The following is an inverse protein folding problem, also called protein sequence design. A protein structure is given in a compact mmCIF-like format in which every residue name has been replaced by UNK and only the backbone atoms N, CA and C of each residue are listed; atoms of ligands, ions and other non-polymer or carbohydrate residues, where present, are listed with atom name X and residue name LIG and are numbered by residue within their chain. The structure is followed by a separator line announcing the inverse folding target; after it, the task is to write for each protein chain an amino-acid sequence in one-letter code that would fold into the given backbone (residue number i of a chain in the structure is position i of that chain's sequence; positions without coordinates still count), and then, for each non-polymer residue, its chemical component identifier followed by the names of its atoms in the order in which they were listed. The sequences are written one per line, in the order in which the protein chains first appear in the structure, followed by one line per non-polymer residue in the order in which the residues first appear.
data_IF_535044936630
#
_entry.id   IF_535044936630
#
_cell.length_a   1.000
_cell.length_b   1.000
_cell.length_c   1.000
_cell.angle_alpha   90.00
_cell.angle_beta   90.00
_cell.angle_gamma   90.00
#
_symmetry.space_group_name_H-M   'P 1'
#
loop_
_entity.id
_entity.type
_entity.pdbx_description
1 polymer ?
#
# COMPACT_ATOMS: atom_id res chain seq x y z
N UNK A 1 6.36 -15.21 0.01
CA UNK A 1 6.68 -16.25 0.66
C UNK A 1 7.97 -16.69 1.38
N UNK A 2 8.63 -17.21 2.60
CA UNK A 2 9.39 -17.44 3.14
C UNK A 2 9.45 -19.25 3.86
N UNK A 3 9.83 -19.95 3.63
CA UNK A 3 9.82 -20.89 3.59
C UNK A 3 9.42 -21.93 2.66
N UNK A 4 10.80 -22.83 1.88
CA UNK A 4 10.17 -23.95 1.12
C UNK A 4 9.20 -25.08 1.54
N UNK A 5 9.30 -25.07 2.92
CA UNK A 5 8.41 -26.27 2.86
C UNK A 5 6.78 -25.41 2.98
N UNK A 6 6.52 -24.61 2.59
CA UNK A 6 4.58 -24.47 2.73
C UNK A 6 4.83 -24.74 1.00
N UNK A 7 6.06 -24.94 -0.05
CA UNK A 7 5.73 -25.39 -1.85
C UNK A 7 5.27 -26.81 -1.51
N UNK A 8 4.29 -26.94 -2.16
CA UNK A 8 4.26 -28.64 -3.05
C UNK A 8 3.87 -28.58 -4.44
N UNK A 9 3.81 -29.99 -4.67
CA UNK A 9 3.95 -29.81 -6.14
C UNK A 9 2.59 -31.02 -6.39
N UNK A 10 2.33 -30.97 -7.92
CA UNK A 10 1.35 -32.23 -8.05
C UNK A 10 0.42 -32.63 -7.79
N UNK A 11 1.12 -33.55 -7.52
CA UNK A 11 1.18 -35.09 -6.31
C UNK A 11 0.92 -34.85 -4.84
N UNK A 12 1.22 -33.98 -4.44
CA UNK A 12 1.01 -33.42 -2.79
C UNK A 12 -0.20 -33.01 -3.15
N UNK A 13 -0.65 -32.23 -4.46
CA UNK A 13 -1.77 -31.28 -4.47
C UNK A 13 -2.80 -32.35 -4.13
N UNK A 14 -2.26 -33.12 -4.89
CA UNK A 14 -3.58 -34.06 -5.60
C UNK A 14 -3.93 -34.62 -4.11
N UNK A 15 -3.27 -35.30 -3.55
CA UNK A 15 -3.52 -36.10 -1.88
C UNK A 15 -4.12 -35.41 -1.65
N UNK A 16 -3.98 -33.89 -1.08
CA UNK A 16 -4.72 -33.16 -0.01
C UNK A 16 -5.76 -32.82 -0.18
N UNK A 17 -6.02 -32.55 -1.59
CA UNK A 17 -7.46 -32.47 -2.15
C UNK A 17 -8.46 -33.79 -2.12
N UNK A 18 -7.94 -35.02 -2.37
CA UNK A 18 -8.16 -36.76 -1.70
C UNK A 18 -8.32 -36.83 -0.20
N UNK A 19 -8.05 -35.81 0.40
CA UNK A 19 -8.14 -35.79 1.97
C UNK A 19 -9.02 -34.47 2.13
N UNK A 20 -9.16 -33.91 1.30
CA UNK A 20 -10.70 -32.97 1.35
C UNK A 20 -10.49 -31.37 1.52
N UNK A 21 -9.08 -31.27 1.39
CA UNK A 21 -8.65 -30.06 1.16
C UNK A 21 -8.82 -29.24 0.27
N UNK A 22 -9.54 -28.08 0.41
CA UNK A 22 -10.15 -27.60 -0.89
C UNK A 22 -8.95 -26.71 -1.96
N UNK A 23 -8.77 -26.77 -3.01
CA UNK A 23 -8.05 -26.34 -4.51
C UNK A 23 -7.85 -25.21 -4.21
N UNK A 24 -8.21 -24.25 -3.20
CA UNK A 24 -8.17 -22.53 -2.97
C UNK A 24 -7.19 -22.34 -2.59
N UNK A 25 -7.07 -23.21 -0.94
CA UNK A 25 -5.91 -23.36 -0.06
C UNK A 25 -5.07 -23.73 -0.58
N UNK A 26 -4.91 -24.03 -1.84
CA UNK A 26 -3.42 -24.52 -2.54
C UNK A 26 -3.24 -23.94 -3.16
N UNK A 27 -2.89 -22.45 -3.91
CA UNK A 27 -2.90 -21.60 -4.95
C UNK A 27 -2.19 -22.03 -5.68
N UNK A 28 -2.09 -21.94 -7.36
CA UNK A 28 -0.29 -21.72 -8.07
C UNK A 28 0.54 -20.98 -7.58
N UNK A 29 1.57 -20.90 -7.17
CA UNK A 29 2.39 -19.92 -7.18
C UNK A 29 2.79 -19.26 -8.67
N UNK A 30 2.61 -18.16 -8.31
CA UNK A 30 3.52 -17.37 -9.81
C UNK A 30 4.57 -16.37 -9.36
N UNK A 31 5.97 -17.15 -9.71
CA UNK A 31 7.10 -16.48 -9.60
C UNK A 31 7.49 -15.52 -11.22
N UNK A 32 8.27 -15.07 -10.66
CA UNK A 32 9.45 -13.83 -12.03
C UNK A 32 8.93 -14.61 -13.41
N UNK A 33 10.07 -15.76 -12.94
CA UNK A 33 10.21 -17.30 -14.58
C UNK A 33 9.11 -17.08 -14.87
N UNK A 34 7.54 -17.54 -14.00
CA UNK A 34 6.07 -17.94 -14.42
C UNK A 34 5.97 -16.78 -15.31
N UNK A 35 5.84 -15.92 -15.09
CA UNK A 35 5.45 -14.95 -15.75
C UNK A 35 6.72 -14.46 -17.23
N UNK A 36 7.73 -14.69 -17.38
CA UNK A 36 8.69 -14.74 -18.69
C UNK A 36 8.44 -15.77 -19.55
N UNK A 37 8.81 -16.67 -18.41
CA UNK A 37 8.87 -18.12 -19.24
C UNK A 37 7.33 -19.34 -19.27
N UNK A 38 7.67 -20.45 -19.47
CA UNK A 38 6.96 -21.45 -19.04
C UNK A 38 6.61 -21.72 -17.46
N UNK A 39 5.27 -21.63 -17.27
CA UNK A 39 4.61 -21.89 -15.76
C UNK A 39 5.58 -23.03 -15.23
N UNK A 40 5.37 -22.80 -14.05
CA UNK A 40 5.76 -24.07 -12.94
C UNK A 40 4.43 -24.90 -12.56
N UNK A 41 4.44 -25.75 -12.26
CA UNK A 41 3.21 -26.67 -11.62
C UNK A 41 3.57 -26.36 -9.48
N UNK A 42 4.19 -25.64 -9.26
CA UNK A 42 4.13 -25.03 -7.88
C UNK A 42 2.99 -24.43 -7.02
N UNK A 43 2.50 -25.48 -6.14
CA UNK A 43 1.22 -24.60 -5.43
C UNK A 43 2.17 -24.35 -4.11
N UNK A 44 1.46 -23.64 -3.00
CA UNK A 44 1.73 -23.46 -1.76
C UNK A 44 0.30 -23.49 -0.49
N UNK A 45 0.93 -24.23 0.43
CA UNK A 45 0.01 -24.12 1.50
C UNK A 45 -0.69 -22.91 2.17
N UNK A 46 -1.49 -22.55 1.65
CA UNK A 46 -2.25 -20.69 2.22
C UNK A 46 -3.47 -21.21 3.02
N UNK A 47 -2.73 -20.90 4.48
CA UNK A 47 -3.99 -20.92 5.48
C UNK A 47 -3.90 -19.54 6.31
N UNK A 48 -3.76 -18.87 5.36
CA UNK A 48 -3.43 -17.14 6.34
C UNK A 48 -4.49 -16.95 6.95
N UNK A 49 -5.58 -17.20 7.06
CA UNK A 49 -7.05 -16.65 7.73
C UNK A 49 -7.33 -17.67 8.89
N UNK A 50 -6.31 -19.08 8.97
CA UNK A 50 -6.30 -19.81 10.32
C UNK A 50 -5.63 -18.74 11.24
N UNK A 51 -6.49 -18.81 12.71
CA UNK A 51 -5.92 -18.04 13.44
C UNK A 51 -5.10 -19.12 14.83
N UNK A 52 -5.59 -20.25 15.23
CA UNK A 52 -4.55 -20.75 15.81
C UNK A 52 -4.05 -22.14 15.18
N UNK A 53 -3.48 -23.08 16.17
CA UNK A 53 -2.78 -24.43 15.40
C UNK A 53 -4.28 -25.27 15.72
N UNK A 54 -5.25 -25.58 16.69
CA UNK A 54 -5.93 -26.24 16.83
C UNK A 54 -7.11 -26.26 15.74
N UNK A 55 -7.27 -24.96 15.36
CA UNK A 55 -8.66 -24.76 14.03
C UNK A 55 -7.60 -25.61 13.10
N UNK A 56 -6.34 -25.39 12.60
CA UNK A 56 -5.55 -26.20 11.52
C UNK A 56 -5.77 -27.69 11.44
N UNK A 57 -4.91 -28.24 12.80
CA UNK A 57 -5.10 -29.30 13.21
C UNK A 57 -6.88 -30.33 13.05
N UNK A 58 -7.79 -29.64 13.39
CA UNK A 58 -9.17 -30.33 13.37
C UNK A 58 -9.48 -30.12 12.13
N UNK A 59 -9.85 -28.66 11.25
CA UNK A 59 -10.32 -28.95 9.84
C UNK A 59 -9.95 -29.63 9.39
N UNK A 60 -8.05 -29.45 8.85
CA UNK A 60 -6.84 -30.20 8.11
C UNK A 60 -5.66 -30.80 8.74
N UNK A 61 -6.18 -32.14 9.41
CA UNK A 61 -4.68 -33.06 9.97
C UNK A 61 -3.66 -33.18 9.04
N UNK A 62 -3.97 -33.57 8.07
CA UNK A 62 -2.83 -33.84 7.08
C UNK A 62 -1.86 -32.67 6.57
N UNK A 63 -2.69 -31.60 6.34
CA UNK A 63 -1.75 -30.13 6.20
C UNK A 63 -1.17 -29.68 7.61
N UNK A 64 -1.48 -30.13 8.64
CA UNK A 64 -1.30 -29.82 10.14
C UNK A 64 0.21 -30.29 10.15
N UNK A 65 0.01 -31.68 10.41
CA UNK A 65 1.27 -32.96 10.20
C UNK A 65 2.18 -32.64 9.07
N UNK A 66 1.85 -32.35 7.65
CA UNK A 66 2.84 -31.92 6.67
C UNK A 66 3.75 -30.24 6.89
N UNK A 67 2.69 -29.25 7.19
CA UNK A 67 3.31 -28.46 7.90
C UNK A 67 4.45 -28.24 9.00
N UNK A 68 4.05 -28.86 9.72
CA UNK A 68 4.92 -29.47 11.41
C UNK A 68 6.28 -29.93 10.87
N UNK A 69 6.21 -30.96 10.08
CA UNK A 69 7.45 -31.59 9.74
C UNK A 69 8.40 -31.14 8.97
N UNK A 70 7.82 -29.83 8.25
CA UNK A 70 8.71 -29.22 6.66
C UNK A 70 8.31 -27.89 7.11
N UNK A 71 7.69 -27.11 7.64
CA UNK A 71 8.06 -25.44 8.35
C UNK A 71 8.25 -25.42 9.37
N UNK A 72 7.44 -26.01 10.74
CA UNK A 72 8.21 -25.91 11.81
C UNK A 72 9.47 -26.02 12.89
N UNK A 73 10.29 -26.82 11.77
CA UNK A 73 11.41 -26.80 12.40
C UNK A 73 12.34 -25.58 11.99
N UNK A 74 12.28 -24.95 10.84
CA UNK A 74 13.36 -24.14 10.44
C UNK A 74 12.28 -22.53 11.15
N UNK A 75 11.16 -22.71 11.42
CA UNK A 75 10.55 -21.62 12.07
C UNK A 75 11.07 -21.10 13.58
N UNK A 76 11.08 -22.89 14.38
CA UNK A 76 11.34 -22.85 15.71
C UNK A 76 13.06 -21.81 15.76
N UNK A 77 13.68 -22.10 14.63
CA UNK A 77 15.31 -21.20 14.61
C UNK A 77 14.97 -19.81 14.50
N UNK A 78 13.83 -19.46 13.92
CA UNK A 78 13.69 -17.70 13.68
C UNK A 78 13.90 -16.70 14.97
N UNK A 79 14.41 -16.22 14.95
CA UNK A 79 14.48 -14.99 16.36
C UNK A 79 13.21 -14.12 16.20
N UNK A 80 12.32 -14.01 15.07
CA UNK A 80 11.02 -13.68 15.40
C UNK A 80 10.36 -14.55 16.22
N UNK A 81 9.13 -14.38 17.73
CA UNK A 81 8.43 -14.97 18.23
C UNK A 81 7.37 -15.20 17.56
N UNK A 82 6.72 -14.37 16.92
CA UNK A 82 5.67 -14.39 15.59
C UNK A 82 5.51 -15.42 15.13
N UNK A 83 6.67 -15.88 14.44
CA UNK A 83 6.95 -16.58 13.04
C UNK A 83 6.74 -18.03 14.14
N UNK A 84 7.60 -18.04 14.93
CA UNK A 84 7.72 -19.27 15.89
C UNK A 84 6.04 -19.84 16.32
N UNK A 85 5.44 -18.82 16.92
CA UNK A 85 4.09 -19.04 17.30
C UNK A 85 2.78 -18.95 16.18
N UNK A 86 3.29 -18.71 15.18
CA UNK A 86 2.13 -18.98 14.08
C UNK A 86 2.90 -19.44 12.67
N UNK A 87 3.90 -20.79 13.25
CA UNK A 87 4.48 -21.48 12.08
C UNK A 87 3.95 -21.25 10.94
N UNK A 88 2.87 -21.92 11.08
CA UNK A 88 1.59 -22.32 9.95
C UNK A 88 1.31 -21.07 8.95
N UNK A 89 1.82 -20.01 9.47
CA UNK A 89 1.48 -18.96 8.48
C UNK A 89 2.27 -18.30 7.91
N UNK A 90 2.48 -17.69 6.61
CA UNK A 90 3.71 -17.27 5.98
C UNK A 90 3.66 -15.80 6.57
N UNK A 91 5.26 -15.87 6.58
CA UNK A 91 5.99 -14.40 7.27
C UNK A 91 5.50 -13.44 7.14
N UNK A 92 5.02 -12.95 5.76
CA UNK A 92 4.10 -11.83 5.29
C UNK A 92 3.00 -12.29 4.40
N UNK A 93 1.95 -12.22 5.01
CA UNK A 93 0.33 -12.31 4.73
C UNK A 93 -0.02 -11.95 3.52
N UNK A 94 0.20 -10.47 3.23
CA UNK A 94 0.44 -9.15 2.03
C UNK A 94 -1.03 -9.16 2.08
N UNK A 95 -1.52 -8.60 3.21
CA UNK A 95 -3.13 -8.35 3.43
C UNK A 95 -3.36 -7.50 2.43
N UNK A 96 -2.41 -6.11 2.04
CA UNK A 96 -2.94 -5.03 1.34
C UNK A 96 -3.35 -5.73 -0.03
N UNK A 97 -2.42 -6.42 -0.65
CA UNK A 97 -2.48 -7.02 -2.03
C UNK A 97 -3.76 -7.88 -2.12
N UNK A 98 -4.36 -8.82 -1.01
CA UNK A 98 -5.43 -9.98 -1.36
C UNK A 98 -5.93 -8.96 -1.50
N UNK A 99 -6.77 -7.95 -0.24
CA UNK A 99 -7.92 -6.46 -0.71
C UNK A 99 -7.87 -6.45 -1.70
N UNK A 100 -6.85 -5.77 -2.48
CA UNK A 100 -6.60 -4.89 -3.42
C UNK A 100 -7.41 -5.97 -5.00
N UNK A 101 -6.94 -6.73 -4.98
CA UNK A 101 -7.26 -7.95 -6.23
C UNK A 101 -9.06 -8.79 -5.41
N UNK A 102 -9.23 -8.54 -4.15
CA UNK A 102 -10.45 -9.17 -4.32
C UNK A 102 -11.58 -8.29 -5.12
N UNK A 103 -12.42 -9.44 -5.49
CA UNK A 103 -13.49 -9.01 -6.20
C UNK A 103 -12.85 -8.73 -7.95
N UNK A 104 -11.48 -9.02 -8.00
CA UNK A 104 -10.99 -8.92 -9.72
C UNK A 104 -10.99 -10.22 -10.38
N UNK A 105 -11.84 -10.13 -11.48
CA UNK A 105 -11.06 -11.99 -12.51
C UNK A 105 -9.72 -12.10 -12.45
N UNK A 106 -9.11 -10.95 -12.79
CA UNK A 106 -7.60 -10.84 -13.15
C UNK A 106 -6.57 -9.57 -12.99
N UNK A 107 -5.83 -10.00 -12.81
CA UNK A 107 -5.15 -7.98 -12.46
C UNK A 107 -3.26 -8.75 -13.38
N UNK A 108 -3.28 -7.41 -13.52
CA UNK A 108 -2.06 -7.00 -14.19
C UNK A 108 -0.46 -7.87 -13.68
N UNK A 109 0.08 -8.18 -14.16
CA UNK A 109 1.87 -8.52 -13.65
C UNK A 109 2.62 -8.45 -14.26
N UNK A 110 4.19 -8.30 -14.18
CA UNK A 110 5.56 -8.27 -14.36
C UNK A 110 6.03 -8.84 -12.92
N UNK A 111 7.23 -9.60 -13.80
CA UNK A 111 8.91 -9.87 -13.45
C UNK A 111 9.46 -8.82 -12.39
N UNK A 112 10.05 -9.06 -11.84
CA UNK A 112 10.44 -8.10 -10.80
C UNK A 112 12.27 -7.92 -12.14
N UNK A 113 12.52 -9.07 -12.60
CA UNK A 113 13.79 -8.16 -13.26
C UNK A 113 12.91 -9.21 -14.37
N UNK A 114 13.49 -8.03 -15.49
CA UNK A 114 13.72 -9.04 -17.33
C UNK A 114 14.37 -8.18 -18.03
N UNK A 115 14.92 -8.46 -19.02
CA UNK A 115 15.71 -7.38 -20.31
C UNK A 115 14.73 -6.96 -20.68
N UNK A 116 13.84 -7.26 -21.28
CA UNK A 116 12.64 -6.76 -21.88
C UNK A 116 11.60 -7.02 -21.09
N UNK A 117 11.01 -5.77 -21.37
CA UNK A 117 9.83 -4.98 -20.39
C UNK A 117 8.73 -5.48 -20.82
N UNK A 118 7.38 -5.92 -20.00
CA UNK A 118 6.42 -6.19 -20.37
C UNK A 118 5.15 -6.56 -19.48
N UNK A 119 4.43 -6.79 -19.46
CA UNK A 119 3.10 -6.85 -18.30
C UNK A 119 1.92 -7.54 -19.16
N UNK A 120 1.48 -8.71 -18.19
CA UNK A 120 0.16 -9.08 -18.90
C UNK A 120 -1.13 -9.68 -17.76
N UNK A 121 -2.18 -10.11 -17.96
CA UNK A 121 -2.87 -10.00 -17.46
C UNK A 121 -2.82 -11.78 -16.70
N UNK A 122 -2.98 -12.05 -15.25
CA UNK A 122 -3.12 -13.14 -14.65
C UNK A 122 -4.25 -13.65 -13.53
N UNK A 123 -5.15 -14.74 -13.77
CA UNK A 123 -6.46 -14.74 -13.43
C UNK A 123 -6.59 -14.45 -11.44
N UNK A 124 -7.12 -14.08 -10.84
CA UNK A 124 -7.11 -14.04 -9.91
C UNK A 124 -7.28 -15.02 -8.67
N UNK A 125 -8.16 -15.79 -8.97
CA UNK A 125 -8.53 -17.19 -8.49
C UNK A 125 -7.70 -18.09 -8.46
N UNK A 126 -7.03 -18.71 -7.12
CA UNK A 126 -6.27 -19.76 -7.27
C UNK A 126 -5.05 -19.84 -7.44
N UNK A 127 -4.46 -18.09 -7.52
CA UNK A 127 -3.34 -17.46 -8.18
C UNK A 127 -2.20 -17.01 -7.09
N UNK A 128 -1.36 -17.21 -6.10
CA UNK A 128 -0.51 -16.43 -5.27
C UNK A 128 0.87 -16.03 -5.80
N UNK A 129 1.06 -14.61 -6.26
CA UNK A 129 2.70 -14.07 -6.49
C UNK A 129 3.77 -14.03 -5.18
N UNK A 130 4.34 -14.26 -5.83
CA UNK A 130 5.61 -14.61 -4.81
C UNK A 130 6.21 -12.88 -4.81
N UNK A 131 7.64 -13.16 -3.89
CA UNK A 131 8.58 -11.71 -4.45
C UNK A 131 8.94 -10.86 -5.40
N UNK A 132 9.06 -12.25 -6.40
CA UNK A 132 9.35 -11.42 -7.61
C UNK A 132 8.97 -10.61 -9.11
N UNK A 133 7.49 -11.27 -8.42
CA UNK A 133 6.48 -10.34 -9.54
C UNK A 133 5.87 -8.90 -8.98
N UNK A 134 5.56 -8.20 -9.24
CA UNK A 134 5.13 -7.29 -9.14
C UNK A 134 3.66 -7.36 -9.64
N UNK A 135 2.83 -7.06 -9.43
CA UNK A 135 1.50 -6.88 -8.75
C UNK A 135 0.57 -5.80 -9.04
N UNK A 136 -0.01 -5.45 -10.15
CA UNK A 136 -0.96 -4.05 -10.53
C UNK A 136 -2.36 -4.30 -9.96
N UNK A 137 -2.99 -3.99 -8.93
CA UNK A 137 -4.68 -4.68 -9.00
C UNK A 137 -5.41 -3.48 -9.55
N UNK A 138 -5.29 -3.80 -10.76
CA UNK A 138 -6.15 -3.75 -12.13
C UNK A 138 -6.89 -4.46 -12.85
N UNK A 139 -8.19 -4.94 -12.94
CA UNK A 139 -8.78 -5.61 -14.30
C UNK A 139 -8.58 -4.71 -15.81
N UNK A 140 -8.54 -3.48 -15.61
CA UNK A 140 -8.64 -2.71 -16.65
C UNK A 140 -7.75 -2.66 -17.72
N UNK A 141 -8.09 -3.21 -19.07
CA UNK A 141 -7.07 -2.70 -20.11
C UNK A 141 -6.49 -1.69 -20.19
N UNK A 142 -7.21 -0.81 -20.05
CA UNK A 142 -6.28 1.00 -20.57
C UNK A 142 -5.06 0.81 -19.22
N UNK A 143 -4.88 0.40 -17.96
CA UNK A 143 -3.81 0.29 -17.52
C UNK A 143 -3.03 -0.91 -17.75
N UNK A 144 -3.19 -1.83 -18.68
CA UNK A 144 -2.30 -2.87 -18.93
C UNK A 144 -1.37 -2.03 -20.57
N UNK A 145 -2.08 -1.44 -20.97
CA UNK A 145 -2.30 -0.44 -22.35
C UNK A 145 -1.08 0.78 -21.75
N UNK A 146 -1.54 1.56 -21.00
CA UNK A 146 -0.71 2.39 -20.01
C UNK A 146 0.70 1.89 -19.82
N UNK A 147 1.05 1.45 -18.99
CA UNK A 147 2.31 0.68 -18.46
C UNK A 147 3.00 -0.39 -19.53
N UNK A 148 2.10 -0.93 -20.86
CA UNK A 148 3.01 -1.68 -21.56
C UNK A 148 3.65 -0.39 -22.60
N UNK A 149 3.21 0.57 -23.06
CA UNK A 149 4.09 1.85 -23.47
C UNK A 149 5.03 2.28 -23.42
N UNK A 150 6.01 2.37 -24.72
CA UNK A 150 7.54 3.00 -24.62
C UNK A 150 7.29 3.65 -23.30
N UNK A 151 6.22 4.93 -23.04
CA UNK A 151 6.82 6.03 -21.81
C UNK A 151 6.69 5.67 -20.82
N UNK A 152 6.06 4.87 -20.39
CA UNK A 152 6.44 3.80 -19.23
C UNK A 152 7.36 3.05 -19.21
N UNK A 153 8.30 2.30 -20.33
CA UNK A 153 9.32 1.90 -20.49
C UNK A 153 10.31 2.47 -20.22
N UNK A 154 10.40 3.53 -21.04
CA UNK A 154 11.35 4.36 -20.61
C UNK A 154 11.46 5.20 -19.18
N UNK A 155 10.52 5.24 -18.79
CA UNK A 155 10.68 6.05 -17.28
C UNK A 155 11.02 4.82 -16.25
N UNK A 156 10.25 3.75 -16.37
CA UNK A 156 10.63 2.60 -15.49
C UNK A 156 12.30 2.08 -15.53
N UNK A 157 12.97 2.30 -16.61
CA UNK A 157 14.30 1.73 -16.68
C UNK A 157 15.25 2.81 -16.40
N UNK A 158 15.05 3.97 -16.40
CA UNK A 158 15.33 5.17 -15.69
C UNK A 158 15.26 5.61 -14.00
N UNK A 159 14.04 4.98 -13.69
CA UNK A 159 13.49 5.08 -12.58
C UNK A 159 14.19 4.27 -11.43
N UNK A 160 13.82 2.71 -12.51
CA UNK A 160 14.36 1.15 -12.12
C UNK A 160 16.29 1.21 -11.42
N UNK A 161 15.56 -0.18 -10.43
CA UNK A 161 17.31 -0.37 -10.02
C UNK A 161 17.83 -1.62 -11.41
N UNK A 162 19.05 -1.97 -11.18
CA UNK A 162 19.51 -3.05 -11.55
C UNK A 162 19.95 -4.35 -10.69
N UNK A 163 20.06 -5.29 -11.09
CA UNK A 163 20.38 -6.62 -10.70
C UNK A 163 21.75 -7.41 -11.33
N UNK A 164 22.56 -7.95 -10.47
CA UNK A 164 23.30 -9.33 -10.94
C UNK A 164 24.58 -8.75 -11.61
N UNK A 165 25.26 -9.86 -12.23
CA UNK A 165 26.12 -9.28 -12.91
C UNK A 165 26.13 -9.14 -14.38
N UNK A 166 24.71 -9.42 -15.16
CA UNK A 166 24.20 -9.34 -16.41
C UNK A 166 23.35 -7.70 -16.31
N UNK A 167 23.46 -6.89 -14.69
CA UNK A 167 23.02 -5.21 -15.18
C UNK A 167 21.76 -5.66 -15.64
N UNK A 168 20.76 -6.72 -15.73
CA UNK A 168 19.21 -7.18 -15.96
C UNK A 168 18.59 -5.50 -14.92
N UNK A 169 17.36 -4.54 -15.77
CA UNK A 169 16.36 -3.99 -15.22
C UNK A 169 15.81 -4.50 -14.24
N UNK A 170 15.75 -3.94 -13.12
CA UNK A 170 14.89 -4.41 -11.93
C UNK A 170 13.70 -3.56 -11.77
N UNK A 171 11.75 -3.74 -11.92
CA UNK A 171 10.91 -3.10 -11.73
C UNK A 171 10.60 -2.64 -10.08
N UNK A 172 10.85 -1.83 -9.74
CA UNK A 172 10.05 -1.85 -8.38
C UNK A 172 9.15 -0.87 -8.55
N UNK A 173 7.89 -1.33 -7.40
CA UNK A 173 6.60 -0.69 -7.71
C UNK A 173 6.61 0.80 -7.03
N UNK A 174 7.83 1.35 -6.18
CA UNK A 174 7.50 2.17 -5.41
C UNK A 174 8.37 3.38 -6.58
N UNK A 175 9.56 3.22 -6.99
CA UNK A 175 10.25 4.23 -8.35
C UNK A 175 9.28 3.71 -9.62
N UNK A 176 9.14 2.64 -10.25
CA UNK A 176 8.84 2.76 -11.44
C UNK A 176 7.10 2.92 -11.69
N UNK A 177 6.51 2.34 -10.78
CA UNK A 177 4.92 2.85 -10.61
C UNK A 177 4.50 3.84 -10.15
N UNK A 178 4.49 3.91 -8.80
CA UNK A 178 3.79 4.54 -7.77
C UNK A 178 4.75 6.65 -8.17
N UNK A 179 5.43 7.14 -9.10
CA UNK A 179 5.55 7.88 -9.23
C UNK A 179 5.23 8.52 -10.81
N UNK A 180 5.18 7.06 -11.38
CA UNK A 180 4.74 6.99 -12.93
C UNK A 180 3.28 8.38 -13.53
N UNK A 181 3.80 9.20 -13.98
CA UNK A 181 2.57 10.24 -14.46
C UNK A 181 1.78 9.83 -15.52
N UNK A 182 1.06 8.97 -14.81
CA UNK A 182 -0.47 8.44 -15.88
C UNK A 182 -1.13 9.74 -16.98
N UNK A 183 -0.92 9.17 -18.41
CA UNK A 183 -2.22 10.26 -19.42
C UNK A 183 -2.80 10.89 -18.86
N UNK A 184 -2.70 12.06 -19.06
CA UNK A 184 -4.44 13.00 -19.28
C UNK A 184 -5.73 11.91 -19.58
N UNK A 185 -6.84 12.52 -18.95
CA UNK A 185 -8.02 11.52 -19.02
C UNK A 185 -8.67 11.60 -20.10
N UNK A 186 -8.62 11.54 -21.46
CA UNK A 186 -9.27 11.44 -22.65
C UNK A 186 -10.16 10.31 -23.07
N UNK A 187 -11.53 10.72 -23.15
CA UNK A 187 -12.35 9.13 -23.33
C UNK A 187 -12.20 8.37 -24.60
N UNK A 188 -11.95 9.07 -25.57
CA UNK A 188 -11.19 8.40 -26.49
C UNK A 188 -9.94 7.98 -27.04
N UNK A 189 -9.31 8.33 -26.58
CA UNK A 189 -8.17 7.77 -26.34
C UNK A 189 -7.62 6.17 -25.50
N UNK A 190 -8.68 6.69 -24.37
CA UNK A 190 -8.36 5.24 -23.54
C UNK A 190 -9.07 4.79 -24.19
N UNK A 191 -10.45 4.72 -24.51
CA UNK A 191 -10.80 3.44 -25.56
C UNK A 191 -9.82 2.92 -26.34
N UNK A 192 -9.56 3.98 -27.23
CA UNK A 192 -7.91 3.57 -28.09
C UNK A 192 -7.12 2.60 -27.62
N UNK A 193 -6.71 2.93 -26.48
CA UNK A 193 -6.02 2.28 -25.67
C UNK A 193 -6.26 0.73 -24.86
N UNK A 194 -7.79 1.07 -24.35
CA UNK A 194 -8.36 -0.80 -23.97
C UNK A 194 -8.34 -1.18 -25.01
N UNK A 195 -8.56 -1.09 -26.38
CA UNK A 195 -8.92 -1.82 -27.71
C UNK A 195 -7.87 -2.44 -28.02
N UNK A 196 -6.63 -1.80 -28.01
CA UNK A 196 -4.94 -2.34 -28.35
C UNK A 196 -4.45 -3.52 -27.35
N UNK A 197 -4.57 -3.08 -26.26
CA UNK A 197 -4.16 -3.18 -25.08
C UNK A 197 -5.08 -4.94 -24.85
N UNK A 198 -6.54 -4.99 -25.45
CA UNK A 198 -7.13 -6.27 -25.33
C UNK A 198 -6.71 -7.14 -26.39
N UNK A 199 -6.46 -6.22 -27.62
CA UNK A 199 -6.15 -7.70 -28.86
C UNK A 199 -4.30 -7.76 -28.51
N UNK A 200 -3.58 -7.30 -27.86
CA UNK A 200 -1.90 -7.77 -28.01
C UNK A 200 -2.43 -8.71 -26.73
N UNK A 201 -3.54 -8.78 -25.28
CA UNK A 201 -3.45 -9.49 -24.31
C UNK A 201 -4.06 -10.80 -25.11
N UNK A 202 -4.84 -10.86 -26.17
CA UNK A 202 -5.45 -11.82 -26.50
C UNK A 202 -4.89 -12.67 -27.79
N UNK A 203 -3.93 -11.94 -28.40
CA UNK A 203 -2.86 -12.37 -29.34
C UNK A 203 -1.76 -13.38 -28.17
N UNK A 204 -1.67 -12.81 -27.69
CA UNK A 204 -0.06 -13.29 -26.70
C UNK A 204 -0.61 -14.77 -26.44
N UNK A 205 -1.66 -14.36 -25.43
CA UNK A 205 -2.55 -15.65 -25.27
C UNK A 205 -3.05 -16.90 -26.20
N UNK A 206 -3.07 -16.41 -27.47
CA UNK A 206 -3.69 -17.29 -28.65
C UNK A 206 -2.08 -17.95 -29.39
N UNK A 207 -0.87 -17.28 -29.11
CA UNK A 207 0.13 -17.97 -29.51
C UNK A 207 0.89 -18.70 -28.76
N UNK A 208 0.85 -18.22 -27.13
CA UNK A 208 1.52 -19.32 -26.06
C UNK A 208 0.82 -20.74 -25.89
N UNK A 209 -0.64 -20.50 -26.43
CA UNK A 209 -1.72 -21.58 -26.02
C UNK A 209 -1.21 -22.59 -27.57
N UNK A 210 -1.34 -21.75 -28.48
CA UNK A 210 -0.98 -22.67 -29.92
C UNK A 210 0.84 -23.63 -30.29
N UNK A 211 1.41 -22.64 -28.87
CA UNK A 211 2.88 -23.00 -29.16
C UNK A 211 3.51 -23.14 -27.92
N UNK A 212 3.40 -23.85 -27.06
CA UNK A 212 4.34 -24.32 -26.03
C UNK A 212 5.37 -24.24 -25.20
N UNK A 213 6.48 -24.38 -26.49
CA UNK A 213 7.67 -23.68 -26.61
C UNK A 213 8.00 -22.44 -26.64
N UNK A 214 7.28 -21.67 -27.01
CA UNK A 214 7.40 -19.99 -27.50
C UNK A 214 7.39 -19.51 -25.90
N UNK A 215 7.96 -18.82 -25.41
CA UNK A 215 7.88 -17.86 -24.10
C UNK A 215 7.66 -16.52 -24.69
N UNK A 216 7.08 -15.84 -23.55
CA UNK A 216 6.85 -14.07 -23.87
C UNK A 216 8.54 -13.56 -23.63
N UNK A 217 9.07 -14.03 -23.21
CA UNK A 217 10.91 -13.40 -22.78
C UNK A 217 10.93 -13.56 -24.59
N UNK A 218 11.16 -15.10 -25.19
CA UNK A 218 11.41 -15.17 -26.53
C UNK A 218 10.78 -14.23 -27.57
N UNK A 219 9.48 -13.82 -27.41
CA UNK A 219 8.95 -13.33 -28.77
C UNK A 219 9.18 -11.76 -28.22
N UNK A 220 9.47 -11.33 -27.29
CA UNK A 220 9.79 -9.79 -27.26
C UNK A 220 11.33 -10.06 -27.12
N UNK A 221 12.17 -10.43 -26.91
CA UNK A 221 13.87 -10.54 -27.60
C UNK A 221 13.31 -10.77 -29.13
N UNK A 222 12.32 -11.58 -29.55
CA UNK A 222 12.70 -11.11 -31.24
C UNK A 222 12.28 -9.82 -31.38
N UNK A 223 11.14 -9.59 -30.64
CA UNK A 223 10.65 -8.38 -31.25
C UNK A 223 12.04 -7.08 -31.16
N UNK A 224 13.19 -6.81 -30.35
CA UNK A 224 13.91 -5.96 -29.98
C UNK A 224 14.68 -6.41 -31.48
N UNK A 225 15.11 -7.68 -31.55
CA UNK A 225 15.88 -7.93 -32.61
C UNK A 225 15.85 -7.24 -33.99
N UNK A 226 14.09 -7.85 -34.07
CA UNK A 226 13.67 -6.52 -35.33
C UNK A 226 13.59 -5.32 -35.55
N UNK A 227 13.62 -4.92 -34.45
CA UNK A 227 13.92 -3.29 -34.43
C UNK A 227 15.34 -3.23 -34.79
N UNK A 228 16.24 -3.90 -34.30
CA UNK A 228 17.71 -3.42 -34.15
C UNK A 228 17.87 -3.86 -35.67
N UNK A 229 17.49 -4.76 -36.16
CA UNK A 229 18.28 -5.58 -37.77
C UNK A 229 17.63 -4.15 -38.86
N UNK A 230 16.65 -3.52 -38.44
CA UNK A 230 16.03 -2.43 -39.36
C UNK A 230 16.13 -3.02 -41.02
N UNK A 231 15.11 -4.24 -41.06
CA UNK A 231 15.11 -4.76 -42.44
C UNK A 231 15.88 -5.47 -42.82
N UNK A 232 17.11 -5.64 -42.09
CA UNK A 232 17.74 -6.61 -42.09
C UNK A 232 17.51 -8.02 -42.16
N UNK A 233 18.53 -8.91 -42.91
CA UNK A 233 18.18 -10.72 -42.72
C UNK A 233 18.03 -10.85 -40.85
N UNK A 234 17.20 -11.59 -40.15
CA UNK A 234 17.11 -12.32 -39.00
C UNK A 234 17.62 -13.59 -38.80
N UNK A 235 18.22 -13.71 -38.66
CA UNK A 235 18.80 -15.06 -37.72
C UNK A 235 17.59 -16.63 -38.11
N UNK A 236 17.85 -17.23 -38.44
CA UNK A 236 17.09 -18.27 -38.66
C UNK A 236 15.91 -18.93 -37.84
N UNK A 237 16.77 -18.96 -36.35
CA UNK A 237 15.61 -18.83 -35.02
C UNK A 237 15.12 -17.84 -34.89
N UNK A 238 15.27 -16.78 -34.70
CA UNK A 238 14.63 -15.35 -34.71
C UNK A 238 13.23 -15.55 -35.72
N UNK A 239 13.79 -15.65 -37.01
CA UNK A 239 12.70 -15.76 -38.18
C UNK A 239 11.32 -16.71 -37.94
N UNK A 240 11.60 -18.13 -37.56
CA UNK A 240 10.65 -18.81 -37.02
C UNK A 240 9.80 -18.35 -35.97
N UNK A 241 10.69 -17.98 -34.91
CA UNK A 241 9.68 -17.16 -33.32
C UNK A 241 8.53 -16.08 -34.00
N UNK A 242 9.60 -14.96 -34.97
CA UNK A 242 8.45 -14.34 -35.25
C UNK A 242 6.93 -14.28 -36.01
N UNK A 243 7.36 -15.45 -36.98
CA UNK A 243 6.15 -16.33 -37.96
C UNK A 243 5.30 -16.87 -37.18
N UNK A 244 5.80 -17.52 -36.66
CA UNK A 244 4.91 -18.39 -34.90
C UNK A 244 4.50 -18.14 -34.30
N UNK A 245 5.11 -16.90 -33.83
CA UNK A 245 4.74 -15.76 -32.59
C UNK A 245 3.92 -14.57 -33.30
N UNK A 246 3.94 -14.26 -34.59
CA UNK A 246 2.53 -13.40 -35.14
C UNK A 246 3.68 -12.19 -34.54
N UNK A 247 5.08 -11.93 -34.07
CA UNK A 247 5.59 -10.60 -33.45
C UNK A 247 5.96 -9.29 -34.18
N UNK A 248 4.90 -9.52 -35.44
CA UNK A 248 4.80 -8.23 -36.14
C UNK A 248 3.46 -7.33 -35.81
N UNK A 249 2.69 -8.72 -35.86
CA UNK A 249 1.01 -8.41 -35.20
C UNK A 249 1.53 -7.56 -33.76
N UNK A 250 1.98 -8.16 -32.63
CA UNK A 250 2.70 -8.07 -31.60
C UNK A 250 3.49 -6.34 -31.43
N UNK A 251 4.12 -6.22 -32.24
CA UNK A 251 4.30 -4.63 -33.07
C UNK A 251 3.60 -3.64 -32.77
N UNK A 252 2.30 -4.03 -33.97
CA UNK A 252 1.64 -3.28 -34.43
C UNK A 252 0.54 -2.57 -33.37
N UNK A 253 0.83 -3.69 -32.25
CA UNK A 253 -0.27 -3.03 -31.66
C UNK A 253 0.21 -2.45 -30.12
N UNK A 254 1.47 -2.66 -29.91
CA UNK A 254 2.35 -1.71 -29.38
C UNK A 254 2.30 -0.28 -30.18
N UNK A 255 2.50 0.11 -31.04
CA UNK A 255 2.38 1.10 -32.40
C UNK A 255 1.36 1.52 -31.63
N UNK A 256 -0.21 1.05 -32.12
CA UNK A 256 -1.31 1.71 -31.47
C UNK A 256 -1.44 2.10 -30.30
N UNK A 257 -0.96 1.35 -29.35
CA UNK A 257 -0.95 2.04 -27.66
C UNK A 257 0.14 3.01 -27.77
N UNK A 258 1.27 3.24 -27.86
CA UNK A 258 2.23 4.12 -28.09
C UNK A 258 1.36 5.11 -28.83
N UNK A 259 0.76 5.04 -29.60
CA UNK A 259 0.56 6.76 -30.72
C UNK A 259 -1.00 7.30 -29.99
N UNK A 260 -1.48 6.41 -29.29
CA UNK A 260 -2.67 6.47 -28.42
C UNK A 260 -2.02 7.24 -27.09
N UNK A 261 -1.27 6.76 -26.20
CA UNK A 261 -0.71 7.27 -25.14
C UNK A 261 0.18 8.68 -25.56
N UNK A 262 1.09 8.64 -26.25
CA UNK A 262 1.75 9.92 -26.92
C UNK A 262 0.64 10.84 -27.44
N UNK A 263 -0.40 11.02 -28.05
CA UNK A 263 -1.61 11.54 -28.09
C UNK A 263 -2.31 11.85 -27.02
N UNK A 264 -2.70 11.27 -25.88
CA UNK A 264 -3.26 11.70 -24.48
C UNK A 264 -2.24 12.51 -24.00
N UNK A 265 -0.74 12.25 -23.76
CA UNK A 265 0.05 13.73 -23.40
C UNK A 265 0.02 14.53 -24.15
N UNK A 266 -0.67 14.95 -25.33
CA UNK A 266 0.03 15.61 -26.30
C UNK A 266 1.31 15.92 -26.95
N UNK A 267 1.80 14.68 -26.80
CA UNK A 267 2.95 14.72 -27.76
C UNK A 267 3.23 13.83 -29.30
N UNK A 268 3.81 14.67 -30.13
CA UNK A 268 4.56 13.73 -31.51
C UNK A 268 4.73 12.77 -31.18
N UNK A 269 4.47 11.81 -32.41
CA UNK A 269 4.78 10.39 -32.71
C UNK A 269 6.15 9.97 -32.65
N UNK A 270 7.24 11.09 -32.95
CA UNK A 270 8.66 10.65 -33.23
C UNK A 270 9.34 11.14 -31.90
N UNK A 271 8.89 11.49 -30.83
CA UNK A 271 9.31 12.14 -30.13
C UNK A 271 10.81 11.44 -29.15
N UNK A 272 12.34 11.89 -28.96
CA UNK A 272 12.60 11.03 -28.74
C UNK A 272 12.33 10.45 -27.14
N UNK A 273 13.56 9.55 -26.86
CA UNK A 273 13.45 8.91 -25.56
C UNK A 273 13.72 10.21 -24.44
N UNK A 274 15.04 10.88 -24.49
CA UNK A 274 15.28 11.53 -23.40
C UNK A 274 14.33 12.60 -23.51
N UNK A 275 13.90 13.39 -24.28
CA UNK A 275 12.74 14.32 -24.34
C UNK A 275 11.53 13.93 -23.72
N UNK A 276 11.07 12.61 -24.12
CA UNK A 276 10.12 11.69 -23.14
C UNK A 276 10.28 11.74 -21.67
N UNK A 277 11.57 11.18 -21.33
CA UNK A 277 11.61 11.73 -19.91
C UNK A 277 11.65 12.82 -19.12
N UNK A 278 12.26 13.87 -19.85
CA UNK A 278 12.57 15.05 -19.57
C UNK A 278 10.98 15.49 -19.25
N UNK A 279 9.71 15.27 -20.09
CA UNK A 279 8.44 15.94 -20.22
C UNK A 279 7.83 14.97 -19.22
N UNK A 280 7.99 13.45 -18.84
CA UNK A 280 7.49 13.00 -18.24
C UNK A 280 7.59 13.21 -16.48
N UNK A 281 9.41 13.92 -16.04
CA UNK A 281 9.82 14.02 -14.92
C UNK A 281 8.90 15.30 -14.09
N UNK A 282 8.42 16.26 -15.30
CA UNK A 282 7.90 17.36 -15.64
C UNK A 282 6.72 17.49 -15.03
N UNK A 283 6.06 16.65 -15.40
CA UNK A 283 4.56 16.05 -15.44
C UNK A 283 4.56 15.59 -14.08
N UNK A 284 5.63 14.73 -13.72
CA UNK A 284 5.46 14.23 -12.18
C UNK A 284 5.76 15.29 -11.08
N UNK A 285 6.46 16.12 -11.19
CA UNK A 285 6.32 17.40 -10.53
C UNK A 285 5.60 18.33 -9.96
N UNK A 286 4.72 18.05 -11.08
CA UNK A 286 3.26 19.17 -11.41
C UNK A 286 2.01 18.36 -10.58
N UNK A 287 2.20 16.95 -10.74
CA UNK A 287 1.55 16.00 -10.03
C UNK A 287 1.13 16.09 -8.76
N UNK A 288 2.64 15.95 -8.01
CA UNK A 288 3.04 15.85 -6.51
C UNK A 288 2.51 17.34 -6.06
N UNK A 289 2.81 18.12 -6.81
CA UNK A 289 1.81 19.80 -6.45
C UNK A 289 0.37 19.51 -6.57
N UNK A 290 -0.20 18.86 -7.57
CA UNK A 290 -1.60 18.70 -7.32
C UNK A 290 -2.22 17.65 -6.33
N UNK A 291 -1.47 16.88 -6.20
CA UNK A 291 -1.49 15.74 -4.96
C UNK A 291 -1.24 16.29 -3.96
N UNK A 292 -0.67 17.39 -3.80
CA UNK A 292 -0.28 18.33 -2.21
C UNK A 292 -1.41 19.77 -2.00
N UNK A 293 -1.40 20.03 -3.21
CA UNK A 293 -3.10 20.53 -3.01
C UNK A 293 -4.25 19.72 -2.82
N UNK A 294 -4.69 18.64 -2.92
CA UNK A 294 -5.62 17.71 -2.93
C UNK A 294 -6.54 16.93 -3.81
N UNK A 295 -5.86 17.58 -4.98
CA UNK A 295 -6.28 17.11 -6.28
C UNK A 295 -5.66 15.65 -6.49
N UNK A 296 -5.82 14.85 -6.23
CA UNK A 296 -5.85 13.41 -6.35
C UNK A 296 -6.17 12.35 -7.66
N UNK A 297 -5.17 12.40 -8.49
CA UNK A 297 -6.23 11.56 -9.99
C UNK A 297 -5.74 10.01 -9.73
N UNK A 298 -7.13 9.37 -9.86
CA UNK A 298 -6.61 7.79 -9.00
C UNK A 298 -6.72 7.41 -10.53
N UNK A 299 -5.79 5.93 -10.66
CA UNK A 299 -5.86 4.96 -11.59
C UNK A 299 -7.04 3.80 -11.36
N UNK A 300 -7.52 3.88 -10.12
CA UNK A 300 -8.73 2.74 -9.72
C UNK A 300 -9.37 3.37 -8.09
N UNK A 301 -10.17 4.73 -8.37
CA UNK A 301 -10.90 5.64 -7.74
C UNK A 301 -11.77 4.27 -6.65
N UNK A 302 -12.71 3.25 -7.76
CA UNK A 302 -13.27 2.18 -6.73
C UNK A 302 -12.72 1.76 -5.49
N UNK A 303 -11.19 1.87 -5.27
CA UNK A 303 -10.76 0.60 -4.56
C UNK A 303 -9.81 1.74 -3.64
N UNK A 304 -9.20 2.64 -4.46
CA UNK A 304 -8.55 4.29 -3.81
C UNK A 304 -8.83 4.99 -2.95
N UNK A 305 -9.71 5.84 -3.58
CA UNK A 305 -10.58 6.57 -3.17
C UNK A 305 -11.04 6.15 -1.72
N UNK A 306 -11.56 4.67 -1.55
CA UNK A 306 -12.19 4.50 -0.57
C UNK A 306 -10.82 3.93 1.14
N UNK A 307 -9.85 3.83 0.63
CA UNK A 307 -8.94 3.69 1.67
C UNK A 307 -8.80 5.14 2.43
N UNK A 308 -8.75 6.17 1.68
CA UNK A 308 -8.33 7.89 1.54
C UNK A 308 -9.64 8.48 1.92
N UNK A 309 -10.81 7.79 1.83
CA UNK A 309 -12.07 8.42 2.84
C UNK A 309 -11.36 8.18 4.39
N UNK A 310 -11.35 9.11 5.10
CA UNK A 310 -11.07 8.99 6.69
C UNK A 310 -12.53 8.63 7.19
N UNK A 311 -12.09 7.10 7.63
CA UNK A 311 -13.56 6.35 8.21
C UNK A 311 -13.91 7.73 8.64
N UNK A 312 -15.17 7.67 8.88
CA UNK A 312 -15.97 8.88 9.74
C UNK A 312 -15.93 8.76 11.12
N UNK A 313 -15.23 10.10 11.44
CA UNK A 313 -14.67 9.92 13.06
C UNK A 313 -16.14 9.69 13.55
N UNK A 314 -16.58 8.66 14.02
CA UNK A 314 -18.23 8.83 15.04
C UNK A 314 -17.80 10.17 15.91
N UNK A 315 -18.39 11.11 15.50
CA UNK A 315 -18.30 12.50 15.87
C UNK A 315 -19.50 11.62 17.47
N UNK A 316 -18.84 11.22 18.11
CA UNK A 316 -19.42 10.96 19.65
C UNK A 316 -20.36 12.18 19.86
N UNK A 317 -21.36 12.21 20.04
CA UNK A 317 -22.14 13.60 20.18
C UNK A 317 -20.99 13.65 21.75
N UNK A 318 -20.35 14.33 22.03
CA UNK A 318 -19.60 14.68 22.65
C UNK A 318 -20.45 16.22 23.22
N UNK A 319 -21.51 15.24 23.89
CA UNK A 319 -22.27 16.23 24.70
C UNK A 319 -21.40 17.59 25.33
N UNK A 320 -21.11 18.91 25.42
CA UNK A 320 -19.92 20.08 25.65
C UNK A 320 -19.55 19.76 26.79
N UNK A 321 -18.80 18.80 27.59
CA UNK A 321 -18.66 18.99 29.16
C UNK A 321 -17.11 20.44 28.87
N UNK A 322 -18.23 21.33 29.68
CA UNK A 322 -17.28 23.01 29.34
C UNK A 322 -15.77 22.76 29.66
N UNK A 323 -15.20 23.32 28.67
CA UNK A 323 -13.86 23.62 28.90
C UNK A 323 -13.55 24.22 30.18
N UNK A 324 -12.63 23.43 31.43
CA UNK A 324 -11.56 24.32 32.52
C UNK A 324 -11.25 25.30 31.96
N UNK A 325 -11.93 26.84 32.67
CA UNK A 325 -11.31 27.76 32.50
C UNK A 325 -9.74 27.41 32.95
N UNK A 326 -8.51 27.99 32.09
CA UNK A 326 -7.60 28.19 33.07
C UNK A 326 -7.60 29.21 34.23
N UNK A 327 -7.49 28.59 36.00
CA UNK A 327 -7.39 29.77 36.66
C UNK A 327 -5.94 30.22 36.61
N UNK A 328 -5.96 31.64 36.59
CA UNK A 328 -5.13 32.77 36.97
C UNK A 328 -4.82 32.55 38.62
N UNK A 329 -3.49 32.08 38.53
CA UNK A 329 -2.62 32.32 39.88
C UNK A 329 -2.32 33.41 40.04
N UNK A 330 -2.11 34.23 41.00
CA UNK A 330 -1.53 35.46 41.16
C UNK A 330 -0.50 35.25 42.42
N UNK A 331 0.84 36.33 42.53
CA UNK A 331 1.83 36.32 43.14
C UNK A 331 1.31 37.21 44.76
N UNK A 332 2.10 36.05 45.97
CA UNK A 332 1.84 36.76 47.26
C UNK A 332 2.51 37.84 47.72
N UNK A 333 1.85 38.59 47.62
CA UNK A 333 2.30 40.56 48.24
C UNK A 333 3.46 39.92 49.71
N UNK A 334 4.71 40.76 49.94
CA UNK A 334 5.30 40.69 51.20
C UNK A 334 4.97 41.19 52.59
N UNK A 335 4.22 42.20 51.87
CA UNK A 335 3.70 43.74 53.34
C UNK A 335 2.59 42.98 53.22
N UNK A 336 2.20 43.27 54.66
CA UNK A 336 0.51 42.81 55.43
C UNK A 336 -0.21 43.29 55.09
N UNK A 337 -0.34 44.98 54.96
CA UNK A 337 -1.46 45.36 54.04
C UNK A 337 -2.24 44.96 52.38
N UNK A 338 -1.13 45.09 51.74
CA UNK A 338 -1.32 44.04 50.82
C UNK A 338 -1.59 43.22 50.39
N UNK A 339 -1.45 41.90 51.57
CA UNK A 339 -2.15 40.96 51.95
C UNK A 339 -3.12 40.75 52.51
N UNK A 340 -3.68 41.68 53.16
CA UNK A 340 -4.92 42.22 53.26
C UNK A 340 -6.23 42.26 52.42
N UNK A 341 -5.67 43.08 51.33
CA UNK A 341 -6.32 43.80 49.98
C UNK A 341 -6.72 42.64 49.48
N UNK A 342 -5.24 42.23 48.82
CA UNK A 342 -5.45 40.50 48.24
C UNK A 342 -6.11 39.28 48.38
N UNK A 343 -6.15 39.64 49.23
CA UNK A 343 -6.74 38.42 49.93
C UNK A 343 -8.85 38.32 50.32
N UNK A 344 -9.22 40.40 50.48
CA UNK A 344 -10.53 40.26 50.20
C UNK A 344 -10.37 40.81 49.39
N UNK A 345 -10.06 40.74 47.70
CA UNK A 345 -10.71 40.71 46.66
C UNK A 345 -10.55 39.79 46.50
N UNK A 346 -10.27 38.77 46.47
CA UNK A 346 -10.28 36.94 46.36
C UNK A 346 -11.90 36.62 46.93
N UNK A 347 -11.97 37.00 47.94
CA UNK A 347 -13.14 36.50 48.54
C UNK A 347 -14.41 37.24 47.77
N UNK A 348 -14.35 38.58 47.77
CA UNK A 348 -15.96 39.37 47.36
C UNK A 348 -15.95 39.21 45.99
N UNK A 349 -14.65 38.40 45.41
CA UNK A 349 -15.23 38.23 43.44
C UNK A 349 -15.67 36.75 43.52
N UNK A 350 -15.52 35.79 44.63
CA UNK A 350 -16.39 34.68 45.05
C UNK A 350 -17.35 34.53 45.32
N UNK A 351 -18.69 34.12 44.33
CA UNK A 351 -20.10 34.30 44.68
C UNK A 351 -20.51 32.78 45.84
N UNK A 352 -19.55 32.53 45.94
CA UNK A 352 -19.71 31.12 47.22
C UNK A 352 -18.48 31.15 48.46
N UNK A 353 -19.39 30.78 49.73
CA UNK A 353 -17.95 30.95 50.52
C UNK A 353 -16.49 29.76 50.22
N UNK A 354 -15.56 30.24 50.74
CA UNK A 354 -14.40 30.01 50.59
C UNK A 354 -13.76 29.28 51.80
N UNK A 355 -13.13 27.96 51.57
CA UNK A 355 -12.34 27.55 52.56
C UNK A 355 -10.82 28.10 52.50
N UNK A 356 -10.11 28.41 53.82
CA UNK A 356 -8.47 28.77 53.72
C UNK A 356 -7.61 28.08 52.20
N UNK A 357 -8.00 27.15 52.65
CA UNK A 357 -7.36 25.87 51.23
C UNK A 357 -7.67 26.16 50.01
N UNK A 358 -8.76 27.31 49.71
CA UNK A 358 -9.87 27.38 48.10
C UNK A 358 -9.06 28.66 47.82
N UNK A 359 -8.86 29.54 49.11
CA UNK A 359 -8.27 31.08 48.67
C UNK A 359 -6.81 30.69 48.66
N UNK A 360 -6.29 29.90 49.35
CA UNK A 360 -4.35 29.87 48.90
C UNK A 360 -4.23 29.88 47.91
N UNK A 361 -5.16 28.44 47.23
CA UNK A 361 -4.52 28.33 46.12
C UNK A 361 -5.04 29.14 45.03
N UNK A 362 -5.76 30.10 44.69
CA UNK A 362 -5.50 31.15 43.88
C UNK A 362 -4.28 32.20 44.13
N UNK A 363 -3.13 31.64 44.94
CA UNK A 363 -1.90 32.75 44.98
C UNK A 363 -0.55 31.30 44.94
N UNK A 364 0.40 31.53 43.87
CA UNK A 364 1.64 30.83 44.04
C UNK A 364 2.26 30.29 45.12
N UNK A 365 2.30 28.91 45.31
CA UNK A 365 3.12 28.51 46.44
C UNK A 365 2.71 28.68 47.74
N UNK A 366 1.22 29.33 48.07
CA UNK A 366 1.19 29.04 49.55
C UNK A 366 0.21 28.26 50.21
N UNK A 367 0.31 28.32 51.54
CA UNK A 367 -0.23 27.03 52.12
C UNK A 367 -1.80 27.61 53.07
N UNK A 368 -3.06 27.24 53.08
CA UNK A 368 -3.96 27.25 54.16
C UNK A 368 -3.42 28.00 55.50
N UNK A 369 -2.07 27.90 55.86
CA UNK A 369 -1.90 28.23 57.37
C UNK A 369 -1.13 29.74 57.20
N UNK A 370 -1.14 30.31 55.87
CA UNK A 370 -0.71 31.94 55.54
C UNK A 370 -1.60 32.71 55.46
N UNK A 371 -2.43 32.15 54.97
CA UNK A 371 -3.97 32.85 54.58
C UNK A 371 -5.20 32.90 55.61
N UNK A 372 -4.68 32.21 56.60
CA UNK A 372 -6.02 31.71 57.92
C UNK A 372 -5.96 33.15 58.41
N UNK A 373 -4.54 33.57 59.04
CA UNK A 373 -4.30 34.76 59.85
C UNK A 373 -4.92 36.34 59.36
N UNK A 374 -4.95 36.19 58.16
CA UNK A 374 -4.97 37.45 57.02
C UNK A 374 -6.92 36.85 57.47
N UNK A 375 -7.63 36.01 57.05
CA UNK A 375 -9.18 35.96 56.84
C UNK A 375 -9.20 36.37 58.29
N UNK A 376 -8.90 36.06 59.09
CA UNK A 376 -9.62 36.00 60.53
C UNK A 376 -9.35 37.44 60.95
N UNK A 377 -8.37 37.76 60.70
CA UNK A 377 -8.22 39.52 60.90
C UNK A 377 -9.19 40.38 59.40
N UNK A 378 -9.32 39.61 58.67
CA UNK A 378 -10.44 40.39 57.96
C UNK A 378 -11.89 40.21 58.48
N UNK A 379 -11.73 39.22 58.89
CA UNK A 379 -13.28 38.92 59.69
C UNK A 379 -13.45 39.50 60.90
N UNK A 380 -12.59 39.82 61.82
CA UNK A 380 -12.17 40.73 63.64
C UNK A 380 -12.66 42.15 62.96
N UNK A 381 -12.56 42.68 61.25
CA UNK A 381 -12.68 43.92 60.59
C UNK A 381 -13.61 43.97 60.00
N UNK A 382 -14.78 43.15 59.80
CA UNK A 382 -16.50 42.97 59.43
C UNK A 382 -16.34 42.87 58.11
N UNK A 383 -15.10 42.74 57.38
CA UNK A 383 -14.59 43.00 55.73
C UNK A 383 -15.46 41.91 55.35
N UNK A 384 -15.74 40.82 56.16
CA UNK A 384 -15.43 39.43 55.68
C UNK A 384 -16.25 38.33 56.93
N UNK A 385 -17.49 37.97 56.50
CA UNK A 385 -18.23 36.88 56.96
C UNK A 385 -17.54 35.69 57.81
N UNK A 386 -17.31 35.37 58.59
CA UNK A 386 -17.01 33.58 59.13
C UNK A 386 -18.33 32.91 59.33
N UNK A 387 -18.22 31.86 58.85
CA UNK A 387 -19.09 30.62 58.73
C UNK A 387 -19.15 29.89 59.91
N UNK A 388 -19.85 29.17 60.52
CA UNK A 388 -19.89 28.35 61.56
C UNK A 388 -18.74 26.80 61.21
N UNK A 389 -19.20 27.12 59.90
CA UNK A 389 -18.21 25.91 59.18
C UNK A 389 -16.98 26.13 58.98
N UNK A 390 -16.45 27.05 59.26
CA UNK A 390 -14.78 27.69 59.06
C UNK A 390 -14.92 28.25 57.39
N UNK A 391 -15.72 28.89 57.04
CA UNK A 391 -15.29 29.29 55.62
C UNK A 391 -15.97 30.59 55.30
N UNK A 392 -15.01 31.32 54.66
CA UNK A 392 -15.56 33.21 54.64
C UNK A 392 -16.22 33.18 53.22
N UNK A 393 -17.27 34.06 53.67
CA UNK A 393 -17.72 34.99 52.55
C UNK A 393 -17.70 36.60 52.77
N UNK A 394 -17.58 37.43 51.54
CA UNK A 394 -17.83 38.34 51.42
C UNK A 394 -18.75 39.16 52.40
#
# INVERSE_FOLDING_TARGET
MSGDGFKINTEQRARFIADGVPPERMPLVVAGTDVTESQSNTYALDFFDIETEDELHDRFPGVHRYLFDHVKPERDENDREQYRLNWWRFAEPRPRLRAAISGLRRYIVTSETATERFFKFIPSAGRLVDGSVIAIASDDPYVLGVVSSTAHTVWALRAGGRMGSGDDPRYQNETCFDPFPFPPSVPELEQRIRIAARKLDRLRRKVLARHSDLTLTALYTTLARMRDAKGGVLDPKYRSIAERGEVSLIRHYHQQIDEAVAEAYGWPRDLEHEEMLVRLVALNDERAEEERAGQIRWVRPSFQAKSLRKKPAQVVLQLRRGTKAKKVERDWPSALPEQVVAVASVVARSAKPLAPKDVARAFKGKRASTVAPVLDALAGMGMVRKLEDGRYAA
#
